data_IF_390695417569
#
_entry.id   IF_390695417569
#
_cell.length_a   1.000
_cell.length_b   1.000
_cell.length_c   1.000
_cell.angle_alpha   90.00
_cell.angle_beta   90.00
_cell.angle_gamma   90.00
#
_symmetry.space_group_name_H-M   'P 1'
#
loop_
_entity.id
_entity.type
_entity.pdbx_description
1 polymer ?
#
# COMPACT_ATOMS: atom_id res chain seq x y z
N UNK A 1 16.04 0.03 8.86
CA UNK A 1 15.17 -0.57 8.31
C UNK A 1 14.39 -0.98 7.44
N UNK A 2 13.94 -2.34 6.92
CA UNK A 2 13.28 -2.48 5.89
C UNK A 2 11.52 -3.47 6.60
N UNK A 3 10.50 -2.25 6.07
CA UNK A 3 9.24 -2.88 6.40
C UNK A 3 8.62 -3.38 5.46
N UNK A 4 8.03 -4.76 5.15
CA UNK A 4 7.08 -4.96 4.28
C UNK A 4 5.78 -5.12 4.36
N UNK A 5 4.35 -4.84 4.16
CA UNK A 5 3.62 -4.65 4.54
C UNK A 5 2.42 -5.31 3.47
N UNK A 6 2.08 -6.90 3.31
CA UNK A 6 1.07 -7.73 2.53
C UNK A 6 -0.24 -7.31 3.34
N UNK A 7 -0.94 -6.73 1.82
CA UNK A 7 -2.74 -6.48 2.20
C UNK A 7 -3.72 -6.45 1.60
N UNK A 8 -4.82 -6.34 1.23
CA UNK A 8 -5.56 -6.14 0.30
C UNK A 8 -5.77 -4.47 -0.27
N UNK A 9 -6.35 -4.65 -1.33
CA UNK A 9 -6.07 -3.22 -1.89
C UNK A 9 -6.86 -2.27 -1.73
N UNK A 10 -7.89 -2.01 -0.78
CA UNK A 10 -9.31 -1.21 -0.13
C UNK A 10 -8.35 -0.57 1.25
N UNK A 11 -7.94 -1.50 1.89
CA UNK A 11 -6.93 -1.55 3.59
C UNK A 11 -5.46 -0.40 3.05
N UNK A 12 -5.03 -0.83 1.59
CA UNK A 12 -3.94 0.25 1.69
C UNK A 12 -4.68 1.91 1.30
N UNK A 13 -5.43 2.02 0.33
CA UNK A 13 -6.09 3.03 0.30
C UNK A 13 -6.16 4.00 0.84
N UNK A 14 -7.58 3.27 2.33
CA UNK A 14 -7.89 3.81 3.28
C UNK A 14 -6.75 4.21 4.47
N UNK A 15 -5.79 3.31 4.45
CA UNK A 15 -4.84 3.39 5.76
C UNK A 15 -3.30 4.11 5.03
N UNK A 16 -3.25 4.55 3.41
CA UNK A 16 -2.15 5.05 2.42
C UNK A 16 -1.46 5.73 3.74
N UNK A 17 -1.67 7.04 4.20
CA UNK A 17 -1.10 7.94 4.91
C UNK A 17 -0.88 7.62 6.13
N UNK A 18 -1.16 6.51 7.09
CA UNK A 18 -0.82 5.85 8.50
C UNK A 18 0.47 5.38 8.12
N UNK A 19 0.19 4.12 6.80
CA UNK A 19 1.77 3.51 6.51
C UNK A 19 2.42 4.50 5.68
N UNK A 20 2.11 5.48 5.37
CA UNK A 20 3.76 6.19 4.58
C UNK A 20 4.06 6.76 6.03
N UNK A 21 3.60 6.94 7.24
CA UNK A 21 4.26 7.91 8.57
C UNK A 21 5.15 6.51 8.58
N UNK A 22 4.65 5.23 8.80
CA UNK A 22 6.09 4.86 9.32
C UNK A 22 7.58 5.00 8.42
N UNK A 23 7.38 5.40 7.35
CA UNK A 23 8.59 5.68 6.47
C UNK A 23 9.87 6.76 6.99
N UNK A 24 8.87 7.27 7.88
CA UNK A 24 8.87 8.52 8.72
C UNK A 24 9.75 8.68 9.84
N UNK A 25 9.39 7.75 10.48
CA UNK A 25 10.13 7.31 12.04
C UNK A 25 11.48 7.42 12.07
N UNK A 26 12.27 6.76 11.27
CA UNK A 26 13.83 7.10 11.00
C UNK A 26 14.50 7.45 9.34
N UNK A 27 14.96 8.59 9.39
CA UNK A 27 15.88 8.60 7.93
C UNK A 27 15.81 7.00 7.22
N UNK A 28 16.59 6.03 7.86
CA UNK A 28 16.72 5.40 7.01
C UNK A 28 15.33 3.75 6.72
N UNK A 29 14.14 4.18 7.43
CA UNK A 29 12.92 3.22 7.39
C UNK A 29 12.37 3.05 6.07
N UNK A 30 12.53 2.29 5.39
CA UNK A 30 12.06 1.59 4.18
C UNK A 30 10.87 0.84 4.01
N UNK A 31 9.81 1.81 3.37
CA UNK A 31 7.66 0.29 3.19
C UNK A 31 7.94 0.26 2.53
N UNK A 32 7.34 -1.59 2.24
CA UNK A 32 7.33 -1.25 0.93
C UNK A 32 5.83 -1.94 0.91
N UNK A 33 4.53 -1.57 0.62
CA UNK A 33 3.20 -2.21 0.74
C UNK A 33 3.15 -3.23 -0.54
N UNK A 34 3.10 -4.09 -0.48
CA UNK A 34 2.88 -5.26 -1.56
C UNK A 34 0.61 -5.60 -1.64
N UNK A 35 0.48 -5.19 -2.59
CA UNK A 35 -1.03 -5.66 -2.74
C UNK A 35 -1.22 -6.46 -4.43
N UNK A 36 -3.10 -6.75 -4.49
CA UNK A 36 -3.03 -7.22 -5.60
C UNK A 36 -2.84 -6.28 -6.26
N UNK A 37 -2.36 -6.80 -7.83
CA UNK A 37 -2.56 -5.75 -9.07
C UNK A 37 -3.94 -5.69 -9.69
N UNK A 38 -4.71 -6.89 -9.28
CA UNK A 38 -6.41 -6.49 -9.58
C UNK A 38 -7.14 -7.46 -8.45
N UNK A 39 -7.83 -6.90 -7.86
CA UNK A 39 -8.74 -7.04 -7.16
C UNK A 39 -10.37 -6.77 -7.02
N UNK A 40 -11.29 -7.82 -7.11
CA UNK A 40 -12.51 -7.47 -7.00
C UNK A 40 -13.28 -7.74 -5.70
N UNK A 41 -13.06 -6.45 -4.86
CA UNK A 41 -14.14 -6.93 -3.58
C UNK A 41 -15.45 -7.04 -3.59
N UNK A 42 -15.79 -7.77 -2.63
CA UNK A 42 -17.34 -8.42 -1.98
C UNK A 42 -18.18 -7.08 -1.50
N UNK A 43 -19.20 -6.83 -1.59
CA UNK A 43 -20.28 -6.28 -1.29
C UNK A 43 -20.85 -4.53 -1.81
N UNK A 44 -20.55 -3.67 -0.87
CA UNK A 44 -20.86 -2.38 -1.59
C UNK A 44 -20.12 -1.95 -2.71
N UNK A 45 -18.99 -2.52 -2.66
CA UNK A 45 -17.80 -1.62 -3.33
C UNK A 45 -17.46 -3.29 -4.34
N UNK A 46 -18.18 -3.26 -6.05
CA UNK A 46 -18.25 -3.84 -6.59
C UNK A 46 -17.86 -4.20 -8.41
N UNK A 47 -16.78 -3.22 -7.98
CA UNK A 47 -15.77 -2.81 -9.04
C UNK A 47 -14.53 -3.46 -9.05
N UNK A 48 -13.72 -4.18 -10.19
CA UNK A 48 -12.36 -4.40 -10.40
C UNK A 48 -11.80 -3.21 -9.95
N UNK A 49 -10.80 -3.83 -8.70
CA UNK A 49 -9.88 -2.52 -8.73
C UNK A 49 -8.46 -2.86 -9.28
N UNK A 50 -8.03 -1.81 -10.13
CA UNK A 50 -6.43 -2.09 -10.24
C UNK A 50 -5.73 -1.08 -9.93
N UNK A 51 -4.22 -2.32 -8.86
CA UNK A 51 -3.60 -1.04 -8.02
C UNK A 51 -2.71 -0.09 -8.93
N UNK A 52 -2.00 1.08 -9.20
CA UNK A 52 -0.96 1.48 -9.77
C UNK A 52 0.08 1.74 -8.79
N UNK A 53 1.58 1.50 -9.48
CA UNK A 53 2.85 0.85 -8.91
C UNK A 53 2.54 2.84 -8.66
N UNK A 54 2.84 2.96 -7.35
CA UNK A 54 3.66 4.16 -6.64
C UNK A 54 5.26 4.53 -5.92
N UNK A 55 5.92 5.23 -6.22
CA UNK A 55 7.22 5.67 -5.10
C UNK A 55 7.55 6.63 -5.12
N UNK A 56 7.17 6.64 -3.69
CA UNK A 56 7.81 8.07 -3.21
C UNK A 56 8.97 7.97 -2.22
N UNK A 57 9.91 7.31 -2.86
CA UNK A 57 11.48 7.27 -2.58
C UNK A 57 11.31 5.95 -1.46
N UNK A 58 11.23 6.79 0.78
CA UNK A 58 11.32 5.60 1.53
C UNK A 58 9.96 4.78 1.74
N UNK A 59 8.97 4.89 1.16
CA UNK A 59 7.64 4.42 1.01
C UNK A 59 7.07 3.88 -0.70
N UNK A 60 6.43 3.23 -1.01
CA UNK A 60 6.58 2.72 -2.13
C UNK A 60 5.23 1.56 -2.31
N UNK A 61 4.71 1.51 -3.34
CA UNK A 61 3.13 0.51 -3.65
C UNK A 61 3.67 -0.53 -4.89
N UNK A 62 3.57 -1.44 -4.42
CA UNK A 62 3.59 -2.70 -5.62
C UNK A 62 2.81 -3.71 -5.91
N UNK A 63 1.77 -3.30 -6.48
CA UNK A 63 0.74 -4.10 -7.43
C UNK A 63 1.08 -5.48 -7.69
#
# INVERSE_FOLDING_TARGET
MKILVASHTYIVDLNCEKLRILSQLEPEVEVTIVVPKKWKPGGVQNKIIETQYRDEGKFRIVP
#
